data_IF_537873138439
#
_entry.id   IF_537873138439
#
_cell.length_a   1.000
_cell.length_b   1.000
_cell.length_c   1.000
_cell.angle_alpha   90.00
_cell.angle_beta   90.00
_cell.angle_gamma   90.00
#
_symmetry.space_group_name_H-M   'P 1'
#
loop_
_entity.id
_entity.type
_entity.pdbx_description
1 polymer ?
#
# COMPACT_ATOMS: atom_id res chain seq x y z
N UNK A 1 5.39 -7.85 -12.76
CA UNK A 1 6.24 -7.18 -13.62
C UNK A 1 7.55 -8.12 -13.11
N UNK A 2 7.62 -8.45 -11.57
CA UNK A 2 9.19 -9.19 -11.10
C UNK A 2 8.91 -10.34 -12.06
N UNK A 3 7.87 -11.28 -12.00
CA UNK A 3 8.13 -12.56 -12.60
C UNK A 3 8.43 -12.35 -14.28
N UNK A 4 8.28 -11.70 -14.98
CA UNK A 4 8.43 -11.70 -16.33
C UNK A 4 10.19 -11.01 -16.40
N UNK A 5 10.67 -10.50 -15.55
CA UNK A 5 12.24 -9.93 -15.19
C UNK A 5 12.93 -10.51 -14.38
N UNK A 6 12.37 -11.54 -13.78
CA UNK A 6 13.22 -12.62 -12.77
C UNK A 6 14.70 -13.15 -13.11
N UNK A 7 14.54 -13.21 -14.16
CA UNK A 7 16.03 -14.16 -14.54
C UNK A 7 16.64 -12.46 -14.52
N UNK A 8 16.32 -11.36 -14.82
CA UNK A 8 17.17 -10.45 -15.45
C UNK A 8 17.84 -9.16 -14.06
N UNK A 9 16.67 -9.45 -12.85
CA UNK A 9 17.21 -9.34 -11.67
C UNK A 9 17.54 -10.00 -10.25
N UNK A 10 17.73 -11.26 -11.04
CA UNK A 10 18.51 -12.41 -9.92
C UNK A 10 17.36 -12.89 -9.27
N UNK A 11 16.39 -12.93 -9.24
CA UNK A 11 15.30 -13.43 -8.70
C UNK A 11 14.89 -15.24 -9.52
N UNK A 12 14.82 -16.50 -8.97
CA UNK A 12 14.38 -17.73 -9.02
C UNK A 12 13.31 -17.35 -10.04
N UNK A 13 12.64 -17.87 -11.12
CA UNK A 13 11.55 -17.97 -12.12
C UNK A 13 10.33 -18.36 -11.10
N UNK A 14 10.29 -19.30 -10.55
CA UNK A 14 9.50 -20.05 -9.59
C UNK A 14 9.28 -19.80 -8.03
N UNK A 15 9.37 -18.24 -8.10
CA UNK A 15 9.71 -17.69 -6.80
C UNK A 15 7.93 -18.04 -5.94
N UNK A 16 7.91 -18.25 -4.11
CA UNK A 16 6.38 -18.49 -3.61
C UNK A 16 6.39 -16.95 -3.25
N UNK A 17 5.30 -16.78 -3.02
CA UNK A 17 4.71 -16.06 -2.00
C UNK A 17 4.28 -16.45 -0.66
N UNK A 18 5.24 -16.25 0.31
CA UNK A 18 4.66 -15.98 1.49
C UNK A 18 3.68 -15.20 2.27
N UNK A 19 2.32 -15.87 2.59
CA UNK A 19 1.82 -15.08 3.08
C UNK A 19 2.09 -14.39 4.61
N UNK A 20 1.72 -13.91 5.56
CA UNK A 20 1.89 -12.98 6.52
C UNK A 20 2.12 -13.99 8.21
N UNK A 21 1.56 -15.11 7.69
CA UNK A 21 1.35 -15.92 9.10
C UNK A 21 2.91 -17.00 8.71
N UNK A 22 3.23 -17.04 7.34
CA UNK A 22 4.28 -18.23 7.03
C UNK A 22 5.67 -17.40 7.29
N UNK A 23 5.37 -15.84 6.84
CA UNK A 23 6.50 -15.01 7.58
C UNK A 23 6.93 -14.78 8.87
N UNK A 24 5.69 -15.20 9.68
CA UNK A 24 5.95 -14.87 11.14
C UNK A 24 6.62 -16.37 11.78
N UNK A 25 6.01 -17.44 11.14
CA UNK A 25 6.70 -18.06 11.43
C UNK A 25 7.97 -18.95 11.07
N UNK A 26 8.73 -17.99 9.90
CA UNK A 26 9.88 -18.36 9.72
C UNK A 26 10.87 -17.22 10.83
N UNK A 27 10.06 -16.07 10.93
CA UNK A 27 10.96 -15.06 11.77
C UNK A 27 10.61 -15.46 13.72
N UNK A 28 9.79 -16.75 14.07
CA UNK A 28 9.88 -17.10 14.93
C UNK A 28 10.38 -17.83 15.38
N UNK A 29 10.84 -18.92 14.23
CA UNK A 29 11.68 -20.10 14.05
C UNK A 29 13.59 -19.83 13.88
N UNK A 30 13.56 -18.58 13.37
CA UNK A 30 14.84 -17.48 13.24
C UNK A 30 15.65 -17.55 14.66
N UNK A 31 14.26 -16.67 15.20
CA UNK A 31 14.44 -15.80 16.60
C UNK A 31 14.53 -16.33 17.87
N UNK A 32 13.56 -17.54 17.83
CA UNK A 32 13.03 -18.10 19.09
C UNK A 32 11.89 -17.33 19.78
N UNK A 33 11.39 -16.59 18.93
CA UNK A 33 10.59 -15.39 19.23
C UNK A 33 8.59 -15.93 19.39
N UNK A 34 8.19 -15.57 20.37
CA UNK A 34 6.46 -15.25 20.48
C UNK A 34 6.22 -14.62 19.27
N UNK A 35 5.09 -15.53 18.99
CA UNK A 35 4.26 -14.53 18.09
C UNK A 35 3.90 -12.98 17.98
N UNK A 36 3.32 -12.09 19.06
CA UNK A 36 3.28 -11.12 19.49
C UNK A 36 5.53 -10.33 18.79
N UNK A 37 6.18 -10.85 19.34
CA UNK A 37 7.54 -10.15 18.59
C UNK A 37 7.62 -10.30 17.56
N UNK A 38 7.46 -11.53 17.02
CA UNK A 38 7.61 -11.75 15.23
C UNK A 38 6.69 -11.21 14.65
N UNK A 39 5.19 -10.93 15.13
CA UNK A 39 4.55 -9.90 13.90
C UNK A 39 4.99 -8.40 14.23
N UNK A 40 5.58 -7.59 15.43
CA UNK A 40 5.96 -6.73 15.25
C UNK A 40 7.49 -6.52 14.60
N UNK A 41 7.89 -7.35 14.67
CA UNK A 41 9.36 -7.24 13.84
C UNK A 41 9.04 -7.70 11.90
N UNK A 42 8.07 -8.24 12.11
CA UNK A 42 7.73 -8.47 10.50
C UNK A 42 7.18 -6.89 9.84
N UNK A 43 6.15 -6.48 10.79
CA UNK A 43 5.89 -4.92 10.63
C UNK A 43 6.61 -4.17 10.20
N UNK A 44 7.57 -4.35 11.14
CA UNK A 44 8.71 -3.59 11.23
C UNK A 44 10.03 -3.21 9.90
N UNK A 45 10.11 -4.65 9.44
CA UNK A 45 10.81 -5.49 8.30
C UNK A 45 10.08 -4.43 7.37
N UNK A 46 8.40 -4.82 7.05
CA UNK A 46 7.80 -3.80 6.01
C UNK A 46 8.22 -2.34 6.32
N UNK A 47 8.04 -1.94 7.53
CA UNK A 47 8.37 -0.35 6.93
C UNK A 47 9.25 0.20 7.37
N UNK A 48 10.31 -0.64 7.57
CA UNK A 48 11.52 -0.21 6.66
C UNK A 48 12.10 -0.05 5.36
N UNK A 49 11.52 -1.18 4.90
CA UNK A 49 11.56 -1.56 3.37
C UNK A 49 10.82 -0.33 2.66
N UNK A 50 9.34 -0.53 3.31
CA UNK A 50 8.74 0.88 2.44
C UNK A 50 9.26 2.26 2.48
N UNK A 51 10.30 2.93 3.36
CA UNK A 51 10.94 3.98 3.76
C UNK A 51 12.05 3.96 3.02
N UNK A 52 12.65 2.90 2.28
CA UNK A 52 14.11 2.74 1.61
C UNK A 52 14.39 3.99 0.71
N UNK A 53 15.15 4.22 0.60
CA UNK A 53 15.64 5.22 -0.42
C UNK A 53 17.49 5.21 -0.46
N UNK A 54 17.80 6.13 -1.89
CA UNK A 54 19.29 6.09 -1.77
C UNK A 54 19.79 4.91 -2.13
N UNK A 55 20.93 4.58 -1.07
CA UNK A 55 21.75 3.27 -1.12
C UNK A 55 20.93 1.92 -0.94
N UNK A 56 20.31 2.47 0.03
CA UNK A 56 19.19 1.60 1.32
C UNK A 56 18.17 0.85 0.10
N UNK A 57 17.97 1.47 -0.77
CA UNK A 57 17.11 1.04 -2.02
C UNK A 57 17.92 0.39 -3.19
N UNK A 58 18.07 -0.90 -2.44
CA UNK A 58 19.25 -1.27 -4.09
C UNK A 58 18.91 -3.50 -2.75
N UNK A 59 19.39 -4.06 -4.21
CA UNK A 59 19.67 -5.03 -3.72
C UNK A 59 20.52 -5.54 -2.51
N UNK A 60 21.75 -5.03 -2.78
CA UNK A 60 22.61 -5.38 -1.86
C UNK A 60 22.59 -4.79 -0.28
N UNK A 61 21.45 -4.05 0.10
CA UNK A 61 21.21 -3.15 1.21
C UNK A 61 20.32 -4.73 1.78
N UNK A 62 19.72 -5.78 1.34
CA UNK A 62 18.93 -6.36 2.13
C UNK A 62 20.04 -7.50 2.45
N UNK A 63 21.03 -7.51 2.36
CA UNK A 63 22.02 -8.73 3.43
C UNK A 63 22.71 -7.73 4.30
N UNK A 64 21.80 -6.65 4.97
CA UNK A 64 22.59 -5.82 6.12
C UNK A 64 21.90 -4.95 6.29
N UNK A 65 22.83 -3.56 5.55
CA UNK A 65 22.83 -1.91 5.74
C UNK A 65 21.34 -1.53 6.20
N UNK A 66 20.22 -1.99 5.20
CA UNK A 66 18.47 -1.99 5.28
C UNK A 66 18.38 -2.11 7.08
N UNK A 67 18.89 -3.23 7.75
CA UNK A 67 18.26 -3.45 8.87
C UNK A 67 18.67 -3.16 9.93
N UNK A 68 19.74 -2.43 9.73
CA UNK A 68 20.92 -2.08 10.93
C UNK A 68 19.89 -1.13 12.33
N UNK A 69 19.11 -0.33 11.78
CA UNK A 69 18.71 0.40 13.06
C UNK A 69 16.90 -0.50 13.51
N UNK A 70 17.20 -1.91 13.58
CA UNK A 70 16.82 -2.84 13.92
C UNK A 70 16.80 -2.95 15.43
N UNK A 71 17.88 -2.76 15.55
CA UNK A 71 18.92 -3.17 17.05
C UNK A 71 18.75 -4.78 17.53
N UNK A 72 17.88 -5.02 18.09
CA UNK A 72 18.25 -6.46 18.75
C UNK A 72 17.85 -7.50 17.61
N UNK A 73 17.08 -6.97 17.09
CA UNK A 73 16.30 -7.90 15.75
C UNK A 73 16.98 -7.74 14.23
N UNK A 74 18.08 -6.85 14.45
CA UNK A 74 19.04 -6.59 13.04
C UNK A 74 19.42 -8.09 12.33
N UNK A 75 20.16 -9.02 13.05
CA UNK A 75 20.37 -10.00 12.87
C UNK A 75 19.70 -11.49 12.35
N UNK A 76 18.34 -11.44 12.98
CA UNK A 76 17.13 -11.71 12.83
C UNK A 76 16.07 -11.35 11.62
N UNK A 77 16.31 -10.38 11.19
CA UNK A 77 15.66 -9.48 9.98
C UNK A 77 16.85 -9.61 8.52
N UNK A 78 18.19 -9.83 8.73
CA UNK A 78 18.72 -10.26 7.90
C UNK A 78 18.90 -11.88 7.72
N UNK A 79 19.04 -12.65 8.54
CA UNK A 79 18.96 -14.22 8.65
C UNK A 79 17.41 -14.14 8.12
N UNK A 80 16.00 -13.62 7.88
CA UNK A 80 15.10 -14.01 7.59
C UNK A 80 15.04 -14.09 6.35
N UNK A 81 15.69 -12.66 5.76
CA UNK A 81 15.55 -12.16 4.00
C UNK A 81 16.39 -13.36 3.19
N UNK A 82 17.74 -13.64 4.48
CA UNK A 82 18.69 -15.18 3.52
C UNK A 82 17.28 -16.17 3.26
N UNK A 83 16.68 -16.34 4.40
CA UNK A 83 16.07 -18.00 4.62
C UNK A 83 14.96 -18.29 3.51
N UNK A 84 14.54 -16.72 2.86
CA UNK A 84 13.44 -16.03 2.34
C UNK A 84 14.16 -16.37 0.89
N UNK A 85 14.92 -16.38 0.26
CA UNK A 85 15.54 -16.36 -1.16
C UNK A 85 16.24 -17.74 -1.10
N UNK A 86 16.90 -18.66 0.09
CA UNK A 86 17.36 -19.48 -0.12
C UNK A 86 16.15 -20.35 -0.60
N UNK A 87 14.50 -20.10 -0.21
CA UNK A 87 13.49 -21.24 -0.55
C UNK A 87 12.64 -20.46 -1.60
N UNK A 88 13.55 -19.64 -2.72
CA UNK A 88 12.59 -19.20 -3.60
C UNK A 88 11.62 -18.30 -3.29
N UNK A 89 11.85 -17.64 -2.17
CA UNK A 89 10.38 -16.77 -1.65
C UNK A 89 10.50 -15.64 -1.42
N UNK A 90 9.19 -15.00 -1.90
CA UNK A 90 8.91 -13.64 -1.23
C UNK A 90 7.91 -13.09 -0.53
N UNK A 91 7.67 -12.20 0.56
CA UNK A 91 6.57 -11.68 0.80
C UNK A 91 5.97 -11.14 0.19
N UNK A 92 5.12 -10.34 0.81
CA UNK A 92 3.90 -9.57 0.33
C UNK A 92 4.96 -7.77 0.71
N UNK A 93 6.01 -7.53 1.52
CA UNK A 93 7.09 -6.35 1.36
C UNK A 93 7.93 -6.52 0.48
N UNK A 94 8.56 -7.34 0.15
CA UNK A 94 9.68 -7.87 -0.79
C UNK A 94 8.75 -7.60 -2.16
N UNK A 95 7.86 -7.92 -2.80
CA UNK A 95 6.86 -7.19 -3.55
C UNK A 95 7.17 -5.99 -3.56
N UNK A 96 6.73 -5.30 -3.24
CA UNK A 96 6.84 -3.93 -3.49
C UNK A 96 8.44 -3.28 -3.38
N UNK A 97 9.06 -3.42 -2.34
CA UNK A 97 10.53 -3.32 -2.25
C UNK A 97 11.30 -3.33 -3.38
N UNK A 98 10.90 -4.92 -4.17
CA UNK A 98 11.80 -5.42 -4.97
C UNK A 98 11.84 -5.03 -6.15
N UNK A 99 10.28 -4.01 -7.00
CA UNK A 99 10.26 -3.69 -7.75
C UNK A 99 10.41 -2.31 -8.10
N UNK A 100 10.54 -1.25 -6.60
CA UNK A 100 11.33 -0.11 -6.73
C UNK A 100 12.92 -0.34 -7.05
N UNK A 101 13.28 -1.58 -5.76
CA UNK A 101 14.69 -1.67 -6.33
C UNK A 101 15.06 -1.96 -8.22
N UNK A 102 14.06 -2.75 -8.80
CA UNK A 102 14.65 -3.19 -9.75
C UNK A 102 14.28 -2.01 -11.00
N UNK A 103 13.02 -1.09 -10.79
CA UNK A 103 13.21 0.03 -11.57
C UNK A 103 13.87 1.28 -11.23
N UNK A 104 15.07 1.37 -10.15
CA UNK A 104 16.01 2.13 -9.85
C UNK A 104 17.66 1.54 -10.70
N UNK A 105 17.66 0.04 -10.42
CA UNK A 105 18.96 -0.32 -10.29
C UNK A 105 18.96 -0.70 -12.26
N UNK A 106 17.95 -0.97 -12.82
CA UNK A 106 17.99 -1.59 -14.11
C UNK A 106 16.99 -0.69 -15.48
N UNK A 107 17.93 0.45 -15.78
CA UNK A 107 17.55 1.20 -16.56
C UNK A 107 16.74 0.86 -18.04
N UNK A 108 16.99 -0.06 -18.62
CA UNK A 108 16.61 -0.87 -19.75
C UNK A 108 15.15 -1.53 -19.09
N UNK A 109 15.12 -2.28 -18.26
CA UNK A 109 13.74 -2.78 -17.56
C UNK A 109 12.82 -1.58 -17.28
N UNK A 110 13.40 -0.11 -16.62
CA UNK A 110 12.42 0.78 -16.42
C UNK A 110 11.92 1.23 -17.63
N UNK A 111 13.19 1.85 -18.57
CA UNK A 111 12.68 2.34 -20.12
C UNK A 111 11.59 1.10 -20.57
N UNK A 112 11.48 -0.22 -20.62
CA UNK A 112 10.20 -0.83 -21.40
C UNK A 112 9.24 -0.58 -20.48
N UNK A 113 8.81 -0.53 -18.95
CA UNK A 113 7.94 -0.62 -18.34
C UNK A 113 6.90 0.89 -18.39
N UNK A 114 8.34 1.93 -18.17
CA UNK A 114 7.68 3.50 -18.05
C UNK A 114 7.12 3.25 -19.75
N UNK A 115 7.71 3.16 -21.05
CA UNK A 115 6.92 3.31 -22.08
C UNK A 115 5.97 2.46 -22.42
N UNK A 116 5.45 1.49 -21.32
CA UNK A 116 4.41 0.34 -21.46
C UNK A 116 3.15 0.90 -21.56
N UNK A 117 3.13 2.07 -20.41
CA UNK A 117 1.50 2.30 -20.27
C UNK A 117 1.37 4.02 -20.75
N UNK A 118 0.41 4.09 -21.64
CA UNK A 118 -0.34 5.58 -22.22
C UNK A 118 -1.19 6.81 -20.86
N UNK A 119 -1.31 5.89 -20.11
CA UNK A 119 -2.42 5.92 -18.89
C UNK A 119 -2.09 5.24 -17.83
N UNK A 120 -2.44 5.68 -16.46
CA UNK A 120 -2.47 4.90 -15.41
C UNK A 120 -3.20 5.36 -14.60
N UNK A 121 -4.40 4.60 -13.97
CA UNK A 121 -5.16 5.07 -13.12
C UNK A 121 -4.89 4.31 -11.81
N UNK A 122 -5.13 4.48 -10.65
CA UNK A 122 -5.18 3.94 -9.76
C UNK A 122 -6.30 4.46 -8.54
N UNK A 123 -7.34 3.23 -8.50
CA UNK A 123 -8.11 3.58 -7.69
C UNK A 123 -7.94 3.41 -6.20
N UNK A 124 -8.80 3.82 -4.80
CA UNK A 124 -8.69 3.41 -3.72
C UNK A 124 -7.41 3.90 -3.32
N UNK A 125 -6.82 5.34 -3.55
CA UNK A 125 -5.45 6.42 -3.51
C UNK A 125 -5.43 6.15 -1.69
N UNK A 126 -6.69 6.66 -1.11
CA UNK A 126 -6.77 6.58 0.37
C UNK A 126 -5.96 5.57 1.33
N UNK A 127 -5.90 4.46 0.35
CA UNK A 127 -5.31 3.25 1.12
C UNK A 127 -3.63 2.89 0.70
N UNK A 128 -3.02 3.88 0.01
CA UNK A 128 -2.40 3.75 -0.67
C UNK A 128 -1.26 3.88 0.46
N UNK A 129 0.13 3.37 0.36
CA UNK A 129 1.05 3.46 0.56
C UNK A 129 2.14 4.22 0.17
N UNK A 130 2.66 5.74 0.36
CA UNK A 130 3.90 6.32 -0.38
C UNK A 130 5.32 5.60 -1.44
N UNK A 131 5.41 4.39 -0.73
CA UNK A 131 6.23 3.44 -1.52
C UNK A 131 5.71 2.62 -2.62
N UNK A 132 4.48 2.30 -2.55
CA UNK A 132 3.43 2.18 -3.97
C UNK A 132 3.26 3.11 -4.40
N UNK A 133 2.71 4.10 -4.47
CA UNK A 133 2.83 5.35 -5.16
C UNK A 133 4.06 5.55 -5.98
N UNK A 134 5.00 5.41 -5.48
CA UNK A 134 6.68 5.68 -5.95
C UNK A 134 7.21 4.56 -7.04
N UNK A 135 6.25 3.56 -7.07
CA UNK A 135 6.03 2.32 -8.36
C UNK A 135 5.16 3.19 -9.61
N UNK A 136 4.02 3.55 -9.23
CA UNK A 136 3.23 3.77 -10.04
C UNK A 136 3.93 5.29 -10.89
N UNK A 137 4.28 6.18 -10.30
CA UNK A 137 5.01 7.73 -10.40
C UNK A 137 6.01 6.64 -11.37
N UNK A 138 6.79 5.87 -11.02
CA UNK A 138 7.65 5.57 -11.98
C UNK A 138 7.40 4.85 -13.03
N UNK A 139 6.14 4.28 -13.18
CA UNK A 139 5.48 3.84 -14.54
C UNK A 139 5.02 5.12 -15.20
N UNK A 140 4.24 5.88 -14.65
CA UNK A 140 3.68 7.10 -15.58
C UNK A 140 4.95 8.52 -15.66
N UNK A 141 6.18 8.24 -15.61
CA UNK A 141 6.97 9.01 -16.23
C UNK A 141 6.85 9.36 -17.50
N UNK A 142 6.64 8.74 -18.20
CA UNK A 142 6.69 8.52 -19.95
C UNK A 142 5.91 9.73 -20.65
N UNK A 143 4.68 8.93 -20.29
CA UNK A 143 3.40 9.46 -20.47
C UNK A 143 2.72 10.64 -20.08
N UNK A 144 3.35 11.24 -18.25
CA UNK A 144 2.83 12.41 -16.95
C UNK A 144 1.23 11.82 -17.19
N UNK A 145 0.79 10.85 -17.70
CA UNK A 145 -0.70 10.45 -17.39
C UNK A 145 -0.66 9.34 -16.42
N UNK A 146 -0.97 9.71 -15.21
CA UNK A 146 -1.37 9.72 -13.66
C UNK A 146 -2.69 10.14 -13.48
N UNK A 147 -3.83 9.22 -13.12
CA UNK A 147 -4.91 9.51 -12.16
C UNK A 147 -4.95 9.11 -11.23
N UNK A 148 -5.33 9.56 -10.15
CA UNK A 148 -5.10 9.09 -8.74
C UNK A 148 -6.96 9.34 -8.19
N UNK A 149 -8.16 8.20 -7.79
CA UNK A 149 -8.83 8.12 -7.56
C UNK A 149 -8.83 7.31 -6.30
N UNK A 150 -10.20 8.35 -5.20
CA UNK A 150 -10.12 7.71 -3.67
C UNK A 150 -10.83 8.74 -3.35
N UNK A 151 -11.31 8.11 -1.59
CA UNK A 151 -12.02 9.33 -1.11
C UNK A 151 -11.50 9.04 0.62
N UNK A 152 -10.73 10.60 1.23
CA UNK A 152 -10.02 10.38 2.27
C UNK A 152 -11.21 10.07 3.40
N UNK A 153 -12.51 10.42 2.74
CA UNK A 153 -13.65 9.87 4.60
C UNK A 153 -13.92 8.22 4.19
N UNK A 154 -12.93 7.45 3.26
CA UNK A 154 -13.13 6.00 3.28
C UNK A 154 -11.62 5.35 3.88
N UNK A 155 -11.03 6.24 4.42
CA UNK A 155 -9.56 5.79 4.77
C UNK A 155 -9.42 4.99 5.93
N UNK A 156 -9.73 3.66 5.85
CA UNK A 156 -9.58 2.44 7.28
C UNK A 156 -8.41 2.07 7.49
N UNK A 157 -7.15 1.64 6.44
CA UNK A 157 -5.95 1.04 6.65
C UNK A 157 -4.13 1.64 6.86
N UNK A 158 -4.70 3.02 7.23
CA UNK A 158 -3.41 3.81 8.05
C UNK A 158 -2.79 3.41 8.90
N UNK A 159 -2.96 2.11 9.33
CA UNK A 159 -2.68 1.40 10.65
C UNK A 159 -1.70 0.14 9.77
N UNK A 160 -2.03 0.07 8.35
CA UNK A 160 -0.80 -0.43 7.81
C UNK A 160 -0.03 0.39 7.11
N UNK A 161 0.21 1.35 7.15
CA UNK A 161 0.77 2.54 6.91
C UNK A 161 0.32 4.19 5.84
N UNK A 162 -1.07 2.94 5.36
CA UNK A 162 -1.70 4.40 3.96
C UNK A 162 -1.38 5.87 4.92
N UNK A 163 -1.16 7.30 4.00
CA UNK A 163 -0.83 8.25 4.14
C UNK A 163 -1.54 9.46 3.16
N UNK A 164 -2.97 8.89 3.14
CA UNK A 164 -3.75 10.01 1.76
C UNK A 164 -2.84 11.39 1.50
N UNK A 165 -2.82 11.91 2.89
CA UNK A 165 -2.30 13.31 2.47
C UNK A 165 -0.97 13.78 1.99
N UNK A 166 -0.33 13.29 2.60
CA UNK A 166 1.40 13.17 2.49
C UNK A 166 1.49 12.37 0.61
N UNK A 167 0.67 11.78 0.40
CA UNK A 167 0.41 11.26 -0.82
C UNK A 167 0.22 11.79 -1.63
N UNK A 168 -1.19 12.73 -1.36
CA UNK A 168 -1.51 13.38 -2.67
C UNK A 168 -0.79 14.59 -2.63
N UNK A 169 -0.24 15.41 -1.35
CA UNK A 169 0.78 16.69 -1.73
C UNK A 169 2.50 16.00 -2.04
N UNK A 170 2.57 14.83 -2.26
CA UNK A 170 3.77 14.29 -3.36
C UNK A 170 3.37 14.18 -4.42
N UNK A 171 1.92 13.67 -4.92
CA UNK A 171 1.86 13.90 -6.31
C UNK A 171 1.49 15.48 -6.89
N UNK A 172 0.93 16.47 -6.20
CA UNK A 172 0.79 17.53 -6.98
C UNK A 172 2.15 18.23 -6.72
N UNK A 173 3.18 17.55 -6.05
CA UNK A 173 4.45 18.44 -6.24
C UNK A 173 5.68 17.66 -7.56
N UNK A 174 4.65 16.47 -7.26
CA UNK A 174 5.33 15.69 -8.82
C UNK A 174 4.65 15.47 -9.79
N UNK A 175 4.01 16.25 -10.35
CA UNK A 175 2.99 16.24 -11.48
C UNK A 175 2.13 17.73 -10.94
N UNK A 176 2.57 18.86 -12.11
CA UNK A 176 2.08 20.12 -12.07
C UNK A 176 1.86 20.33 -13.94
N UNK A 177 0.76 20.84 -13.99
CA UNK A 177 -0.53 21.22 -13.46
C UNK A 177 -1.14 19.90 -12.62
N UNK A 178 -1.64 19.92 -11.90
CA UNK A 178 -2.97 18.78 -11.45
C UNK A 178 -3.90 19.43 -11.56
N UNK A 179 -4.58 18.33 -12.43
CA UNK A 179 -6.42 18.98 -12.10
C UNK A 179 -6.81 17.92 -11.48
N UNK A 180 -8.07 18.73 -10.58
CA UNK A 180 -8.51 17.99 -9.41
C UNK A 180 -10.14 17.69 -9.62
N UNK A 181 -11.00 16.88 -10.16
CA UNK A 181 -12.12 16.60 -10.15
C UNK A 181 -13.09 16.25 -8.78
N UNK A 182 -14.11 17.00 -8.42
CA UNK A 182 -14.48 16.28 -7.05
C UNK A 182 -15.83 15.90 -7.43
N UNK A 183 -16.30 14.75 -7.09
CA UNK A 183 -17.54 13.97 -7.28
C UNK A 183 -18.32 13.23 -6.21
N UNK A 184 -19.32 14.59 -5.75
CA UNK A 184 -19.91 14.67 -4.96
C UNK A 184 -21.58 14.13 -5.17
N UNK A 185 -22.23 13.61 -6.38
CA UNK A 185 -23.38 12.91 -6.44
C UNK A 185 -23.14 11.65 -6.24
N UNK A 186 -24.16 10.91 -5.09
CA UNK A 186 -24.55 9.95 -4.38
C UNK A 186 -25.45 9.30 -5.48
N UNK A 187 -24.93 8.17 -6.41
CA UNK A 187 -25.93 7.46 -7.10
C UNK A 187 -26.17 6.38 -6.55
N UNK A 188 -25.96 5.89 -5.28
CA UNK A 188 -26.06 4.42 -4.81
C UNK A 188 -26.81 4.44 -3.69
N UNK A 189 -26.46 5.47 -2.01
CA UNK A 189 -27.79 4.77 -1.27
C UNK A 189 -28.70 5.64 -1.53
N UNK A 190 -29.80 5.02 -0.66
CA UNK A 190 -31.12 6.03 -0.78
C UNK A 190 -30.88 7.40 -0.11
N UNK A 191 -31.65 8.17 -0.28
CA UNK A 191 -31.49 9.61 0.41
C UNK A 191 -30.98 9.53 2.08
N UNK A 192 -32.56 8.47 2.22
CA UNK A 192 -32.50 8.20 4.05
C UNK A 192 -31.37 7.99 4.36
N UNK A 193 -30.30 6.80 3.75
CA UNK A 193 -29.53 6.09 4.21
C UNK A 193 -27.78 7.55 3.74
N UNK A 194 -28.03 8.18 3.05
CA UNK A 194 -26.86 9.33 2.91
C UNK A 194 -27.09 10.24 3.83
N UNK A 195 -27.86 10.24 4.14
CA UNK A 195 -28.30 11.78 5.23
C UNK A 195 -27.81 10.78 6.34
N UNK A 196 -28.10 9.81 6.91
CA UNK A 196 -27.53 9.16 8.33
C UNK A 196 -25.95 8.91 8.21
N UNK A 197 -25.37 8.56 7.15
CA UNK A 197 -23.94 8.00 6.44
C UNK A 197 -23.33 9.85 6.79
N UNK A 198 -23.83 11.16 5.94
CA UNK A 198 -23.36 12.24 5.93
C UNK A 198 -23.36 13.05 7.61
N UNK A 199 -24.73 12.79 8.31
CA UNK A 199 -24.63 13.00 9.50
C UNK A 199 -23.35 12.23 10.53
N UNK A 200 -23.25 11.04 10.51
CA UNK A 200 -22.10 10.93 11.11
C UNK A 200 -20.95 10.86 11.04
N UNK A 201 -20.49 11.30 9.52
CA UNK A 201 -19.40 12.18 9.04
C UNK A 201 -19.16 13.08 9.41
N UNK A 202 -20.08 14.46 9.75
CA UNK A 202 -19.84 14.72 10.46
C UNK A 202 -19.61 15.42 11.67
N UNK A 203 -19.32 14.25 12.61
CA UNK A 203 -19.01 14.39 13.96
C UNK A 203 -17.48 14.09 13.79
N UNK A 204 -17.07 14.08 12.89
CA UNK A 204 -15.37 13.30 12.81
C UNK A 204 -14.51 15.13 13.11
N UNK A 205 -13.21 14.83 13.36
CA UNK A 205 -12.50 15.85 13.82
C UNK A 205 -12.01 16.61 12.38
N UNK A 206 -11.65 15.92 11.37
CA UNK A 206 -11.48 16.15 9.99
C UNK A 206 -12.62 15.89 8.87
N UNK A 207 -13.27 16.96 9.20
CA UNK A 207 -14.81 16.66 8.31
C UNK A 207 -14.72 16.72 6.83
N UNK A 208 -15.49 15.67 6.39
CA UNK A 208 -15.85 15.11 4.90
C UNK A 208 -17.20 16.78 4.75
N UNK A 209 -16.68 17.22 3.51
CA UNK A 209 -17.67 17.98 2.72
C UNK A 209 -19.11 16.79 2.66
N UNK A 210 -19.16 15.97 2.75
CA UNK A 210 -20.32 14.87 2.78
C UNK A 210 -20.72 14.79 1.27
N UNK A 211 -21.87 14.06 0.63
CA UNK A 211 -22.36 13.66 -1.04
C UNK A 211 -23.71 13.99 -0.83
N UNK A 212 -23.78 14.56 -1.86
CA UNK A 212 -25.40 15.16 -2.29
C UNK A 212 -26.09 13.92 -2.91
N UNK A 213 -27.06 13.64 -3.04
CA UNK A 213 -28.29 12.35 -3.30
C UNK A 213 -28.01 12.70 -5.02
N UNK A 214 -28.05 11.93 -5.86
CA UNK A 214 -28.24 12.09 -7.13
C UNK A 214 -29.72 12.69 -7.45
N UNK A 215 -30.02 12.97 -8.51
CA UNK A 215 -31.76 13.53 -8.64
C UNK A 215 -32.85 11.75 -8.57
N UNK A 216 -31.76 10.54 -9.62
CA UNK A 216 -32.63 9.93 -9.59
C UNK A 216 -32.35 8.76 -8.36
N UNK A 217 -31.99 9.18 -7.34
CA UNK A 217 -32.10 8.55 -5.89
C UNK A 217 -33.58 8.55 -5.25
N UNK A 218 -33.73 7.77 -4.77
CA UNK A 218 -34.97 7.17 -4.35
C UNK A 218 -35.23 7.70 -2.50
N UNK A 219 -35.92 8.12 -1.58
CA UNK A 219 -35.97 8.62 -0.63
C UNK A 219 -35.52 7.38 0.09
N UNK A 220 -35.53 6.01 0.18
CA UNK A 220 -35.61 4.69 0.83
C UNK A 220 -36.67 4.91 2.19
N UNK A 221 -36.56 3.68 2.93
CA UNK A 221 -36.94 2.99 3.95
C UNK A 221 -36.56 3.89 5.20
N UNK A 222 -36.94 3.96 6.08
CA UNK A 222 -36.32 4.52 7.48
C UNK A 222 -35.17 3.04 8.00
N UNK A 223 -33.92 3.75 8.81
CA UNK A 223 -32.95 2.78 9.22
C UNK A 223 -33.81 2.47 10.38
N UNK A 224 -34.13 0.68 10.34
CA UNK A 224 -34.43 0.12 11.49
C UNK A 224 -33.07 -0.50 12.45
N UNK A 225 -33.09 -0.31 13.78
CA UNK A 225 -32.11 -0.56 14.73
C UNK A 225 -33.24 -1.56 15.51
N UNK A 226 -32.55 -2.62 15.59
CA UNK A 226 -32.87 -3.70 16.79
C UNK A 226 -32.02 -3.86 18.06
N UNK A 227 -32.46 -3.50 19.29
CA UNK A 227 -31.17 -4.18 20.13
C UNK A 227 -31.99 -5.62 20.95
N UNK A 228 -31.00 -6.06 20.22
CA UNK A 228 -31.47 -7.74 21.12
C UNK A 228 -31.24 -7.84 23.04
N UNK A 229 -32.14 -8.88 23.83
CA UNK A 229 -31.72 -9.01 24.61
C UNK A 229 -30.54 -10.01 24.77
N UNK A 230 -29.46 -10.25 25.04
CA UNK A 230 -29.27 -11.18 26.06
C UNK A 230 -29.80 -11.58 26.99
N UNK A 231 -30.21 -12.66 26.78
CA UNK A 231 -30.85 -13.55 27.46
C UNK A 231 -29.88 -14.33 28.95
N UNK A 232 -30.05 -13.60 29.81
CA UNK A 232 -28.78 -14.08 31.41
C UNK A 232 -29.54 -13.47 32.09
#
# INVERSE_FOLDING_TARGET
>A
MLYRESKAIGLPHDFVIYDEEDSKEVIQDIGSLGLREASDLYHEIGRIKSKAKGELLSTSSLMGDLFQKLGRWTDIAIEYQKRLMLNHALDFQDLVFRVRVMLKEHEAIKNRWTNRFDFIQVDEVQDTHLSEYEVVKALSQSSGNLCLIGDFAQTIYEWRGSAPRELIRTYERDFDPVSILSLRENYRATRVLLQASNALARTFKHRSDGYDPAETVEEGEPIVFHRAENGF
#
